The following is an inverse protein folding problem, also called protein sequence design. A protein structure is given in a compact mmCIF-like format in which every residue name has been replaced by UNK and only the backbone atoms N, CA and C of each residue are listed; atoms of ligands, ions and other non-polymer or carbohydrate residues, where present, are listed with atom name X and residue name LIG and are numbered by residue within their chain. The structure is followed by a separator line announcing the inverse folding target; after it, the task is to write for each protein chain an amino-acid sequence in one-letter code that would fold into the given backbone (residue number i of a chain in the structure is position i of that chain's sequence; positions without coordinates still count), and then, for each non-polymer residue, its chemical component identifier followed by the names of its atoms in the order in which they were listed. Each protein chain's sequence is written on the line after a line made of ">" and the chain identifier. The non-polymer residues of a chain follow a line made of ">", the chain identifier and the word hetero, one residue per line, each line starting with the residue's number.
data_IF_763920857838
#
_entry.id   IF_763920857838
#
_cell.length_a   1.000
_cell.length_b   1.000
_cell.length_c   1.000
_cell.angle_alpha   90.00
_cell.angle_beta   90.00
_cell.angle_gamma   90.00
#
_symmetry.space_group_name_H-M   'P 1'
#
loop_
_entity.id
_entity.type
_entity.pdbx_description
1 polymer ?
#
# COMPACT_ATOMS: atom_id res chain seq x y z
N UNK A 1 -29.21 -13.86 16.28
CA UNK A 1 -29.16 -15.07 15.49
C UNK A 1 -28.24 -14.30 14.36
N UNK A 2 -28.74 -13.61 13.59
CA UNK A 2 -27.79 -12.87 12.43
C UNK A 2 -27.07 -11.53 13.12
N UNK A 3 -27.01 -10.97 13.92
CA UNK A 3 -26.22 -9.84 14.45
C UNK A 3 -24.54 -10.64 15.04
N UNK A 4 -25.15 -11.99 15.39
CA UNK A 4 -23.26 -12.44 15.76
C UNK A 4 -22.65 -13.21 14.90
N UNK A 5 -23.33 -13.42 14.06
CA UNK A 5 -23.17 -14.01 12.21
C UNK A 5 -22.04 -12.90 12.11
N UNK A 6 -22.74 -11.81 11.51
CA UNK A 6 -21.66 -10.66 11.03
C UNK A 6 -21.57 -9.83 12.11
N UNK A 7 -20.74 -9.88 13.42
CA UNK A 7 -19.81 -9.82 14.08
C UNK A 7 -18.54 -10.60 13.97
N UNK A 8 -18.93 -11.90 13.31
CA UNK A 8 -18.14 -12.58 13.06
C UNK A 8 -17.37 -12.53 11.44
N UNK A 9 -18.58 -12.11 10.92
CA UNK A 9 -17.89 -11.60 9.25
C UNK A 9 -17.06 -10.48 9.73
N UNK A 10 -17.20 -9.70 10.21
CA UNK A 10 -16.66 -8.35 10.51
C UNK A 10 -15.36 -8.92 11.01
N UNK A 11 -15.12 -9.28 12.20
CA UNK A 11 -13.92 -10.12 12.46
C UNK A 11 -13.10 -10.28 11.46
N UNK A 12 -13.26 -11.62 10.77
CA UNK A 12 -12.75 -12.58 10.05
C UNK A 12 -12.44 -11.59 8.81
N UNK A 13 -13.23 -10.67 8.40
CA UNK A 13 -12.39 -9.62 7.49
C UNK A 13 -11.76 -8.68 7.97
N UNK A 14 -11.61 -8.06 9.56
CA UNK A 14 -10.63 -7.23 9.82
C UNK A 14 -8.98 -8.21 9.64
N UNK A 15 -9.59 -9.60 10.52
CA UNK A 15 -8.03 -10.49 10.44
C UNK A 15 -7.69 -10.67 8.81
N UNK A 16 -8.29 -10.68 8.29
CA UNK A 16 -7.55 -11.03 7.07
C UNK A 16 -7.11 -9.81 6.06
N UNK A 17 -7.96 -8.47 6.24
CA UNK A 17 -7.23 -6.92 6.01
C UNK A 17 -5.84 -6.61 6.99
N UNK A 18 -5.48 -7.47 7.80
CA UNK A 18 -4.20 -7.44 8.86
C UNK A 18 -3.48 -8.90 8.28
N UNK A 19 -3.60 -9.78 7.50
CA UNK A 19 -2.98 -10.53 7.11
C UNK A 19 -2.93 -11.92 7.86
N UNK A 20 -3.49 -12.09 8.61
CA UNK A 20 -4.18 -12.80 9.55
C UNK A 20 -5.04 -14.29 9.28
N UNK A 21 -5.94 -14.02 8.53
CA UNK A 21 -6.53 -15.20 7.87
C UNK A 21 -6.59 -14.79 6.56
N UNK A 22 -6.49 -15.91 6.02
CA UNK A 22 -6.73 -16.63 4.70
C UNK A 22 -7.80 -17.78 4.48
N UNK A 23 -9.01 -17.93 5.72
CA UNK A 23 -10.20 -18.22 5.38
C UNK A 23 -11.43 -18.16 4.85
N UNK A 24 -12.08 -18.26 4.38
CA UNK A 24 -13.67 -17.96 4.64
C UNK A 24 -14.21 -16.79 5.14
N UNK A 25 -14.91 -15.91 4.93
CA UNK A 25 -15.67 -14.85 5.87
C UNK A 25 -16.85 -15.27 5.62
N UNK A 26 -16.95 -16.27 6.68
CA UNK A 26 -18.71 -17.32 6.64
C UNK A 26 -19.65 -16.85 7.85
N UNK A 27 -18.91 -16.09 8.80
CA UNK A 27 -19.12 -15.84 10.48
C UNK A 27 -19.41 -17.05 11.20
N UNK A 28 -18.56 -17.84 10.78
CA UNK A 28 -18.13 -19.23 11.75
C UNK A 28 -16.87 -18.82 12.73
N UNK A 29 -17.11 -19.34 13.83
CA UNK A 29 -15.61 -19.32 14.86
C UNK A 29 -15.14 -20.71 14.82
N UNK A 30 -14.04 -20.67 13.43
CA UNK A 30 -13.86 -21.72 13.66
C UNK A 30 -12.29 -22.10 13.77
N UNK A 31 -11.12 -23.09 13.51
CA UNK A 31 -10.32 -23.14 14.11
C UNK A 31 -9.02 -21.98 13.41
N UNK A 32 -9.26 -21.65 11.59
CA UNK A 32 -8.80 -20.38 11.00
C UNK A 32 -8.59 -19.58 12.01
N UNK A 33 -10.25 -18.57 12.33
CA UNK A 33 -10.32 -17.74 13.18
C UNK A 33 -9.46 -17.20 14.63
N UNK A 34 -9.56 -18.47 15.14
CA UNK A 34 -8.70 -18.71 16.36
C UNK A 34 -7.14 -18.60 15.82
N UNK A 35 -6.96 -19.31 15.18
CA UNK A 35 -5.42 -19.27 14.99
C UNK A 35 -4.71 -18.07 14.46
N UNK A 36 -5.61 -16.77 13.81
CA UNK A 36 -5.27 -15.57 13.43
C UNK A 36 -5.60 -14.73 14.53
N UNK A 37 -6.21 -14.91 15.22
CA UNK A 37 -6.40 -14.29 16.66
C UNK A 37 -5.55 -14.69 17.73
N UNK A 38 -4.66 -15.82 17.50
CA UNK A 38 -3.76 -15.71 18.41
C UNK A 38 -2.54 -15.26 18.22
N UNK A 39 -2.66 -15.28 16.40
CA UNK A 39 -1.53 -14.50 15.86
C UNK A 39 -1.07 -13.17 16.22
N UNK A 40 -2.25 -12.51 15.88
CA UNK A 40 -2.42 -11.10 16.62
C UNK A 40 -2.21 -11.09 18.06
N UNK A 41 -2.35 -11.62 18.72
CA UNK A 41 -1.90 -11.53 20.07
C UNK A 41 -0.38 -11.86 20.51
N UNK A 42 0.25 -12.49 19.76
CA UNK A 42 1.31 -13.04 19.86
C UNK A 42 2.40 -12.10 19.37
N UNK A 43 1.71 -11.42 18.20
CA UNK A 43 2.63 -9.60 17.85
C UNK A 43 2.27 -8.58 18.58
N UNK A 44 1.59 -8.66 19.96
CA UNK A 44 1.35 -7.41 20.76
C UNK A 44 -0.10 -6.42 20.42
N UNK A 45 -0.86 -7.35 19.44
CA UNK A 45 -1.91 -6.61 19.15
C UNK A 45 -3.35 -6.12 19.52
N UNK A 46 -3.43 -5.16 19.69
CA UNK A 46 -4.12 -4.62 21.19
C UNK A 46 -5.79 -4.93 19.58
N UNK A 47 -6.87 -6.31 19.80
CA UNK A 47 -7.71 -6.01 19.51
C UNK A 47 -8.77 -5.61 20.53
N UNK A 48 -8.98 -4.33 20.70
CA UNK A 48 -9.96 -3.60 21.94
C UNK A 48 -10.18 -2.88 20.70
N UNK A 49 -11.71 -2.72 21.15
CA UNK A 49 -12.41 -1.38 20.30
C UNK A 49 -12.51 -1.52 18.51
N UNK A 50 -13.10 -2.80 17.77
CA UNK A 50 -13.46 -2.65 16.74
C UNK A 50 -14.86 -2.19 16.71
N UNK A 51 -14.43 -0.94 16.54
CA UNK A 51 -15.87 -0.37 15.69
C UNK A 51 -16.28 -0.99 14.29
N UNK A 52 -17.69 -1.51 13.90
CA UNK A 52 -17.67 -1.82 13.00
C UNK A 52 -17.20 -1.80 11.95
N UNK A 53 -16.55 -2.94 11.16
CA UNK A 53 -15.68 -2.61 9.58
C UNK A 53 -16.58 -2.07 9.09
N UNK A 54 -16.18 -0.79 8.40
CA UNK A 54 -16.82 -0.04 7.27
C UNK A 54 -17.06 -0.99 6.40
N UNK A 55 -18.04 -1.40 6.06
CA UNK A 55 -18.40 -2.02 4.83
C UNK A 55 -17.66 -2.08 3.34
N UNK A 56 -17.26 -3.26 2.87
CA UNK A 56 -16.53 -3.68 1.86
C UNK A 56 -16.61 -2.18 0.68
N UNK A 57 -15.73 -1.60 0.31
CA UNK A 57 -16.02 -0.36 -0.30
C UNK A 57 -16.72 -0.60 -1.51
N UNK A 58 -18.25 0.20 -1.27
CA UNK A 58 -19.33 -0.32 -2.41
C UNK A 58 -18.90 0.87 -3.82
N UNK A 59 -17.53 1.32 -3.28
CA UNK A 59 -17.27 2.82 -4.40
C UNK A 59 -17.02 2.50 -5.86
N UNK A 60 -16.98 3.92 -6.68
CA UNK A 60 -16.50 3.46 -8.03
C UNK A 60 -15.30 2.46 -7.81
N UNK A 61 -15.20 1.75 -9.46
CA UNK A 61 -13.97 0.97 -9.56
C UNK A 61 -13.06 1.48 -10.83
N UNK A 62 -11.95 1.93 -10.11
CA UNK A 62 -10.98 2.33 -11.47
C UNK A 62 -10.59 0.92 -12.47
N UNK A 63 -10.36 0.67 -13.32
CA UNK A 63 -9.97 -0.65 -14.65
C UNK A 63 -8.72 -0.01 -14.80
N UNK A 64 -7.82 -0.44 -14.76
CA UNK A 64 -6.49 -0.83 -15.82
C UNK A 64 -6.22 -1.44 -16.97
N UNK A 65 -5.95 -0.75 -17.76
CA UNK A 65 -5.47 -1.58 -19.37
C UNK A 65 -6.88 -1.87 -20.07
N UNK A 66 -6.66 -2.52 -20.68
CA UNK A 66 -7.48 -2.46 -22.18
C UNK A 66 -8.30 -3.93 -21.43
N UNK A 67 -7.34 -5.01 -20.72
CA UNK A 67 -8.35 -6.65 -20.08
C UNK A 67 -9.01 -6.03 -18.63
N UNK A 68 -8.97 -4.54 -18.58
CA UNK A 68 -9.98 -4.34 -17.25
C UNK A 68 -9.62 -4.78 -15.90
N UNK A 69 -8.34 -4.48 -15.30
CA UNK A 69 -7.77 -4.49 -13.86
C UNK A 69 -8.88 -3.93 -13.10
N UNK A 70 -9.44 -4.38 -12.29
CA UNK A 70 -10.01 -3.86 -11.13
C UNK A 70 -8.94 -3.20 -10.57
N UNK A 71 -9.06 -1.87 -9.96
CA UNK A 71 -8.06 -1.59 -8.92
C UNK A 71 -8.32 -1.59 -7.50
N UNK A 72 -7.46 -2.79 -6.48
CA UNK A 72 -7.90 -2.97 -5.38
C UNK A 72 -7.32 -2.36 -4.31
N UNK A 73 -5.42 -2.12 -4.77
CA UNK A 73 -4.60 -1.78 -4.32
C UNK A 73 -3.62 -0.71 -4.30
N UNK A 74 -2.82 -0.06 -2.98
CA UNK A 74 -1.90 0.86 -3.24
C UNK A 74 -0.62 0.14 -3.31
N UNK A 75 0.26 0.20 -3.48
CA UNK A 75 2.06 -0.46 -3.34
C UNK A 75 2.55 0.77 -3.30
N UNK A 76 3.56 1.24 -1.87
CA UNK A 76 4.30 2.55 -1.39
C UNK A 76 5.78 1.75 -1.92
N UNK A 77 6.61 2.75 -2.10
CA UNK A 77 7.98 2.95 -2.86
C UNK A 77 8.43 3.76 -2.92
N UNK A 78 10.01 3.80 -2.21
CA UNK A 78 11.15 4.98 -2.34
C UNK A 78 11.95 4.76 -3.92
N UNK A 79 12.39 6.37 -3.95
CA UNK A 79 13.27 6.23 -4.91
C UNK A 79 14.52 5.50 -5.25
N UNK A 80 15.12 5.15 -3.66
CA UNK A 80 16.39 4.84 -2.76
C UNK A 80 17.54 6.15 -3.07
N UNK A 81 17.05 7.87 -3.15
CA UNK A 81 17.84 9.05 -3.39
C UNK A 81 18.15 9.27 -2.02
N UNK A 82 19.78 10.21 -1.84
CA UNK A 82 19.71 10.59 -0.93
C UNK A 82 19.32 12.18 -0.57
N UNK A 83 18.71 12.60 0.61
CA UNK A 83 18.09 13.68 0.74
C UNK A 83 18.51 14.70 0.24
N UNK A 84 19.64 14.81 -0.53
CA UNK A 84 20.11 16.46 -1.10
C UNK A 84 19.81 16.12 -2.31
N UNK A 85 19.78 14.99 -3.27
CA UNK A 85 19.10 14.62 -4.18
C UNK A 85 17.99 15.69 -5.74
N UNK A 86 18.82 16.31 -6.16
CA UNK A 86 18.19 17.14 -6.76
C UNK A 86 17.38 18.34 -6.10
N UNK A 87 17.75 18.74 -5.20
CA UNK A 87 17.54 19.91 -4.30
C UNK A 87 17.52 21.12 -4.90
N UNK A 88 16.33 21.77 -4.48
CA UNK A 88 16.22 22.67 -5.12
C UNK A 88 15.23 22.66 -6.82
N UNK A 89 15.05 21.86 -7.39
CA UNK A 89 14.98 21.69 -8.43
C UNK A 89 13.36 21.05 -8.68
N UNK A 90 12.13 21.16 -9.02
CA UNK A 90 11.00 21.57 -9.35
C UNK A 90 10.78 19.83 -9.60
N UNK A 91 9.42 19.53 -8.94
CA UNK A 91 8.79 18.18 -9.22
C UNK A 91 9.51 17.46 -11.03
N UNK A 92 8.72 18.21 -11.71
CA UNK A 92 8.81 17.77 -13.13
C UNK A 92 10.29 17.45 -13.14
N UNK A 93 11.81 18.08 -13.15
CA UNK A 93 12.91 17.85 -13.15
C UNK A 93 12.97 16.88 -12.64
N UNK A 94 12.90 16.33 -11.29
CA UNK A 94 13.21 15.13 -10.42
C UNK A 94 11.90 13.66 -11.22
N UNK A 95 11.06 13.35 -11.48
CA UNK A 95 10.07 13.26 -11.98
C UNK A 95 10.80 12.26 -14.00
N UNK A 96 11.45 13.60 -14.65
CA UNK A 96 12.07 13.49 -15.86
C UNK A 96 13.28 12.51 -15.44
N UNK A 97 14.17 12.61 -14.47
CA UNK A 97 15.35 12.34 -14.14
C UNK A 97 15.22 10.52 -13.83
N UNK A 98 13.78 10.07 -13.36
CA UNK A 98 13.50 8.96 -12.71
C UNK A 98 12.93 8.50 -14.06
N UNK A 99 12.70 8.91 -14.72
CA UNK A 99 11.87 8.12 -16.11
C UNK A 99 13.57 7.94 -16.82
N UNK A 100 14.39 8.64 -17.29
CA UNK A 100 15.66 8.30 -17.69
C UNK A 100 15.93 7.24 -16.95
N UNK A 101 16.21 7.23 -15.32
CA UNK A 101 17.24 5.99 -15.17
C UNK A 101 16.23 4.48 -15.27
N UNK A 102 14.69 4.74 -15.43
CA UNK A 102 13.98 3.75 -15.57
C UNK A 102 14.13 3.02 -17.84
N UNK A 103 14.43 4.27 -18.33
CA UNK A 103 14.62 3.50 -19.69
C UNK A 103 15.80 3.30 -19.83
N UNK A 104 16.67 3.92 -19.63
CA UNK A 104 18.15 4.10 -20.18
C UNK A 104 18.46 2.97 -19.17
N UNK A 105 18.99 2.52 -17.82
CA UNK A 105 19.39 1.73 -17.36
C UNK A 105 18.92 0.68 -16.98
N UNK A 106 17.66 0.72 -17.13
CA UNK A 106 16.85 -0.49 -16.85
C UNK A 106 16.11 -1.07 -18.06
N UNK A 107 16.01 -0.16 -18.81
CA UNK A 107 15.47 -0.72 -20.06
C UNK A 107 14.02 -0.89 -20.03
N UNK A 108 13.36 -0.21 -19.27
CA UNK A 108 12.25 0.12 -19.02
C UNK A 108 11.17 0.55 -20.09
N UNK A 109 9.91 0.38 -20.68
CA UNK A 109 9.73 1.35 -21.60
C UNK A 109 9.12 2.59 -21.26
N UNK A 110 9.21 3.03 -19.83
CA UNK A 110 8.74 4.13 -19.45
C UNK A 110 8.90 4.42 -17.87
N UNK A 111 8.63 5.24 -17.00
CA UNK A 111 8.55 5.23 -15.57
C UNK A 111 7.32 3.99 -15.12
N UNK A 112 8.29 3.24 -14.19
CA UNK A 112 7.18 2.43 -13.60
C UNK A 112 6.43 3.53 -12.82
N UNK A 113 6.61 4.33 -12.18
CA UNK A 113 5.47 4.97 -10.59
C UNK A 113 4.02 5.43 -11.77
N UNK A 114 2.81 5.37 -10.94
CA UNK A 114 1.74 6.16 -10.94
C UNK A 114 2.20 7.62 -10.22
N UNK A 115 2.34 8.02 -9.15
CA UNK A 115 2.58 8.68 -8.41
C UNK A 115 3.63 8.93 -7.95
N UNK A 116 4.58 9.59 -8.70
CA UNK A 116 5.93 10.14 -7.69
C UNK A 116 5.40 12.17 -7.85
N UNK A 117 4.17 11.75 -6.51
CA UNK A 117 3.27 12.73 -7.08
C UNK A 117 3.51 13.03 -8.86
N UNK A 118 3.10 12.54 -9.32
CA UNK A 118 2.06 12.39 -10.70
C UNK A 118 2.15 11.27 -11.80
N UNK A 119 1.14 10.74 -12.41
CA UNK A 119 0.73 10.47 -13.62
C UNK A 119 -0.91 9.49 -13.05
N UNK A 120 -2.11 9.44 -14.21
CA UNK A 120 -3.22 8.79 -14.47
C UNK A 120 -3.25 7.58 -14.02
N UNK A 121 -3.89 7.15 -12.97
CA UNK A 121 -4.41 6.27 -12.53
C UNK A 121 -4.91 4.48 -13.25
N UNK A 122 -5.48 4.24 -14.76
CA UNK A 122 -6.08 3.98 -15.69
C UNK A 122 -5.15 3.33 -16.42
N UNK A 123 -3.69 3.52 -16.35
CA UNK A 123 -2.89 2.93 -16.99
C UNK A 123 -2.00 1.49 -15.82
N UNK A 124 -1.55 0.81 -16.46
CA UNK A 124 -0.73 0.08 -15.98
C UNK A 124 0.50 0.16 -15.56
N UNK A 125 0.83 0.09 -13.97
CA UNK A 125 2.41 0.97 -13.53
C UNK A 125 3.67 -0.30 -14.20
N UNK A 126 4.80 -0.24 -13.38
CA UNK A 126 5.91 -0.99 -13.51
C UNK A 126 6.71 -0.87 -12.08
N UNK A 127 5.31 -1.25 -11.15
CA UNK A 127 6.55 -1.10 -9.60
C UNK A 127 7.62 -2.04 -9.00
N UNK A 128 6.48 -3.37 -9.32
CA UNK A 128 6.55 -4.48 -8.79
C UNK A 128 6.51 -5.88 -9.84
N UNK A 129 7.63 -6.48 -10.00
CA UNK A 129 7.92 -7.11 -10.80
C UNK A 129 7.27 -8.48 -10.69
N UNK A 130 6.28 -8.94 -11.65
CA UNK A 130 5.08 -9.57 -11.32
C UNK A 130 3.59 -9.23 -10.24
N UNK A 131 3.84 -7.99 -10.33
CA UNK A 131 2.60 -7.52 -9.71
C UNK A 131 2.50 -6.01 -9.96
N UNK A 132 2.05 -6.01 -11.06
CA UNK A 132 1.57 -4.57 -11.73
C UNK A 132 0.15 -3.81 -11.82
N UNK A 133 -0.22 -5.50 -12.24
CA UNK A 133 -1.95 -5.57 -12.48
C UNK A 133 -3.04 -5.27 -11.05
N UNK A 134 -3.80 -4.12 -11.44
CA UNK A 134 -5.07 -3.50 -10.47
C UNK A 134 -4.36 -2.71 -9.34
N UNK A 135 -3.23 -2.58 -9.33
CA UNK A 135 -2.20 -1.63 -8.62
C UNK A 135 -1.84 -0.61 -8.73
N UNK A 136 -1.91 0.55 -8.35
CA UNK A 136 -1.32 2.13 -7.94
C UNK A 136 -0.01 2.18 -7.12
N UNK A 137 0.65 2.65 -8.25
CA UNK A 137 2.12 2.67 -7.21
C UNK A 137 2.54 3.61 -7.18
N UNK A 138 2.58 4.46 -5.53
CA UNK A 138 3.24 5.59 -5.19
C UNK A 138 4.59 5.61 -4.97
N UNK A 139 5.85 6.54 -5.58
CA UNK A 139 7.04 6.36 -4.91
C UNK A 139 7.37 7.82 -4.18
N UNK A 140 7.96 7.65 -3.34
CA UNK A 140 8.64 8.51 -1.96
C UNK A 140 9.90 8.81 -2.61
N UNK A 141 10.49 10.31 -2.48
CA UNK A 141 11.68 10.18 -3.07
C UNK A 141 12.70 10.44 -1.59
N UNK A 142 13.77 10.39 -1.70
CA UNK A 142 14.50 9.26 -0.25
C UNK A 142 14.77 7.78 -0.24
N UNK A 143 15.06 7.77 0.55
CA UNK A 143 14.96 6.24 1.23
C UNK A 143 16.45 5.12 0.92
N UNK A 144 17.76 5.84 0.79
CA UNK A 144 18.96 5.34 0.34
C UNK A 144 19.64 5.70 1.84
N UNK A 145 19.91 3.84 1.91
CA UNK A 145 20.47 3.34 3.15
C UNK A 145 19.67 3.00 3.99
N UNK A 146 18.24 2.90 3.46
CA UNK A 146 17.18 2.67 4.66
C UNK A 146 17.10 1.01 4.68
N UNK A 147 16.98 1.09 6.16
CA UNK A 147 16.74 -0.90 6.45
C UNK A 147 14.78 -1.54 5.80
N UNK A 148 14.38 -2.00 5.60
CA UNK A 148 13.25 -2.62 5.66
C UNK A 148 12.25 -2.54 6.22
N UNK A 149 12.27 -2.07 7.55
CA UNK A 149 11.79 -1.95 9.54
C UNK A 149 11.82 -0.97 9.82
N UNK A 150 12.90 0.17 9.40
CA UNK A 150 12.77 1.35 9.68
C UNK A 150 11.93 1.79 10.16
N UNK A 151 11.74 2.88 11.35
CA UNK A 151 10.24 3.72 11.43
C UNK A 151 10.53 5.06 10.51
N UNK A 152 8.99 5.15 9.62
CA UNK A 152 9.02 6.56 8.52
C UNK A 152 10.06 7.73 8.73
N UNK A 153 10.08 8.19 9.86
CA UNK A 153 10.48 9.53 10.57
C UNK A 153 12.09 9.45 10.41
N UNK A 154 12.42 8.75 10.13
CA UNK A 154 14.01 8.30 9.98
C UNK A 154 14.42 8.63 8.51
N UNK A 155 13.63 8.06 7.74
CA UNK A 155 13.86 8.56 5.89
C UNK A 155 13.07 9.20 5.25
N UNK A 156 11.92 9.93 6.11
CA UNK A 156 11.20 10.78 5.40
C UNK A 156 10.70 11.50 6.00
N UNK A 157 10.25 13.05 5.76
CA UNK A 157 9.45 14.26 6.36
C UNK A 157 8.44 14.26 6.50
N UNK A 158 7.65 14.54 7.77
CA UNK A 158 6.04 14.76 8.30
C UNK A 158 5.33 15.34 7.26
N UNK A 159 5.99 16.22 6.01
CA UNK A 159 5.13 16.60 5.00
C UNK A 159 5.11 15.42 4.30
N UNK A 160 6.03 14.67 3.92
CA UNK A 160 5.74 13.52 3.09
C UNK A 160 4.56 12.77 3.76
N UNK A 161 4.85 12.70 4.51
CA UNK A 161 3.95 11.30 5.58
C UNK A 161 2.32 12.12 5.29
N UNK A 162 2.40 13.55 5.41
CA UNK A 162 0.54 13.88 5.21
C UNK A 162 0.38 13.82 3.66
N UNK A 163 0.86 14.26 3.08
CA UNK A 163 0.77 14.10 1.22
C UNK A 163 0.65 12.76 1.11
N UNK A 164 1.46 11.84 1.53
CA UNK A 164 1.18 10.73 1.24
C UNK A 164 -0.04 9.58 1.62
N UNK A 165 -0.50 10.43 3.16
CA UNK A 165 -2.29 9.87 3.76
C UNK A 165 -3.19 10.64 3.18
N UNK A 166 -2.90 12.10 2.53
CA UNK A 166 -4.08 12.66 1.87
C UNK A 166 -4.25 11.91 0.74
N UNK A 167 -3.16 11.47 -0.08
CA UNK A 167 -3.21 11.13 -1.47
C UNK A 167 -4.08 9.82 -1.39
N UNK A 168 -3.53 8.75 -0.56
CA UNK A 168 -4.30 7.30 0.20
C UNK A 168 -5.92 8.05 -0.31
N UNK A 169 -6.19 8.59 0.86
CA UNK A 169 -7.57 9.03 1.15
C UNK A 169 -8.39 9.14 -0.20
N UNK A 170 -7.83 10.53 -1.17
CA UNK A 170 -8.29 10.57 -1.92
C UNK A 170 -8.18 9.44 -3.32
N UNK A 171 -7.60 8.86 -3.18
CA UNK A 171 -7.24 7.32 -4.33
C UNK A 171 -8.99 6.87 -3.59
N UNK A 172 -8.65 5.96 -2.32
CA UNK A 172 -9.87 5.69 -2.13
C UNK A 172 -11.17 6.22 -1.70
N UNK A 173 -11.25 7.48 -2.48
CA UNK A 173 -12.78 8.34 -2.78
C UNK A 173 -13.09 7.99 -3.94
N UNK A 174 -11.39 7.49 -4.93
CA UNK A 174 -12.33 7.69 -5.90
C UNK A 174 -12.22 6.03 -6.72
N UNK A 175 -11.53 5.26 -5.85
CA UNK A 175 -11.72 3.70 -6.17
C UNK A 175 -11.62 2.91 -4.99
N UNK A 176 -12.00 1.60 -4.83
CA UNK A 176 -12.03 0.76 -4.09
C UNK A 176 -11.13 0.07 -3.52
N UNK A 177 -10.21 0.83 -2.92
CA UNK A 177 -8.97 0.02 -2.39
C UNK A 177 -9.38 -0.61 -0.90
N UNK A 178 -8.70 -2.28 -1.15
CA UNK A 178 -8.83 -2.98 -0.19
C UNK A 178 -7.36 -2.97 0.43
N UNK A 179 -6.51 -2.88 -0.31
CA UNK A 179 -4.69 -2.88 0.41
C UNK A 179 -3.86 -2.32 0.17
N UNK A 180 -3.23 -1.91 1.28
CA UNK A 180 -2.29 -0.78 1.04
C UNK A 180 -1.10 -1.49 1.29
N UNK A 181 -0.14 -1.74 0.85
CA UNK A 181 1.22 -2.51 1.11
C UNK A 181 2.76 -1.31 0.64
N UNK A 182 4.08 -2.00 1.06
CA UNK A 182 4.92 -1.98 0.65
C UNK A 182 5.40 -2.87 -0.46
N UNK A 183 6.47 -2.22 -1.32
CA UNK A 183 7.00 -2.95 -2.09
C UNK A 183 8.15 -4.52 -1.34
N UNK A 184 8.52 -4.35 0.08
CA UNK A 184 9.06 -5.06 1.01
C UNK A 184 7.76 -6.35 1.14
N UNK A 185 6.35 -5.81 1.12
CA UNK A 185 5.54 -7.00 1.23
C UNK A 185 5.50 -8.29 0.38
N UNK A 186 6.11 -7.59 -1.00
CA UNK A 186 6.00 -8.52 -2.36
C UNK A 186 7.34 -8.89 -3.31
N UNK A 187 8.71 -7.87 -2.32
CA UNK A 187 9.88 -8.82 -3.19
C UNK A 187 10.48 -8.76 -2.10
N UNK A 188 11.59 -9.27 -1.62
CA UNK A 188 12.60 -9.38 -0.91
C UNK A 188 13.93 -8.27 -0.88
N UNK A 189 13.16 -7.24 -0.59
CA UNK A 189 13.79 -5.56 -0.73
C UNK A 189 13.41 -4.30 -0.05
N UNK A 190 14.49 -3.67 0.93
CA UNK A 190 14.21 -2.95 1.97
C UNK A 190 13.38 -1.68 1.31
N UNK A 191 13.00 -1.37 0.56
CA UNK A 191 11.96 -0.25 0.16
C UNK A 191 10.55 -1.00 0.28
N UNK A 192 9.19 0.03 1.20
CA UNK A 192 9.88 1.56 0.90
C UNK A 192 10.52 2.30 2.44
N UNK A 193 11.65 1.36 2.91
CA UNK A 193 12.40 1.82 3.81
C UNK A 193 11.48 1.62 5.30
N UNK A 194 10.61 0.83 5.48
CA UNK A 194 9.34 0.86 6.60
C UNK A 194 8.83 -0.18 6.21
N UNK A 195 7.75 -0.61 7.21
CA UNK A 195 6.80 -1.76 7.22
C UNK A 195 5.48 -0.79 7.01
N UNK A 196 4.78 -0.76 6.09
CA UNK A 196 4.01 0.21 5.16
C UNK A 196 2.39 -0.54 6.50
N UNK A 197 2.42 -1.38 6.81
CA UNK A 197 1.45 -1.84 7.31
C UNK A 197 1.14 -1.24 8.82
N UNK A 198 2.33 -0.94 9.42
CA UNK A 198 2.24 -0.73 10.49
C UNK A 198 2.75 1.24 10.64
N UNK A 199 3.11 1.77 9.54
CA UNK A 199 2.75 3.30 9.55
C UNK A 199 1.56 3.91 9.09
N UNK A 200 0.80 2.71 8.56
CA UNK A 200 -0.64 3.50 8.17
C UNK A 200 -1.66 3.10 9.10
N UNK A 201 -1.39 2.64 9.74
CA UNK A 201 -2.12 2.29 11.53
C UNK A 201 -1.78 3.11 12.45
N UNK A 202 -0.98 3.71 12.63
CA UNK A 202 -0.63 4.45 13.35
C UNK A 202 -1.03 5.91 13.13
N UNK A 203 -2.12 6.80 14.63
CA UNK A 203 -3.01 7.59 14.74
C UNK A 203 -1.97 9.06 14.27
#
# INVERSE_FOLDING_TARGET
>A
MTEQIDALKALQMALARLGYYTGAIDGLFGPRTDAALKAVAAEGGAIRNLKPAAAAPTGPIIFQGSARYPVDEIVIHCAATHPDWMRGQPLTAKRKEIDRWHREERGWRKIGYHHLIDRAETEIGAGVEGHNRGVIHVCLIGGAGSAATDPFERNFKAAQDRALRGLIDAIRAETAITRITGHNDHAAKACPGFVVRNWINRA
#
